data_IF_930366150731
#
_entry.id   IF_930366150731
#
_cell.length_a   1.000
_cell.length_b   1.000
_cell.length_c   1.000
_cell.angle_alpha   90.00
_cell.angle_beta   90.00
_cell.angle_gamma   90.00
#
_symmetry.space_group_name_H-M   'P 1'
#
loop_
_entity.id
_entity.type
_entity.pdbx_description
1 polymer ?
#
# COMPACT_ATOMS: atom_id res chain seq x y z
N UNK A 1 18.35 3.57 -2.34
CA UNK A 1 17.15 3.45 -3.32
C UNK A 1 15.92 2.82 -2.76
N UNK A 2 15.93 1.73 -1.96
CA UNK A 2 14.70 1.22 -1.21
C UNK A 2 14.10 1.74 -0.54
N UNK A 3 14.05 2.89 0.33
CA UNK A 3 13.77 3.75 0.71
C UNK A 3 13.35 4.57 -0.04
N UNK A 4 13.76 5.06 -1.32
CA UNK A 4 12.90 6.06 -2.12
C UNK A 4 11.82 5.38 -2.45
N UNK A 5 12.26 4.63 -3.35
CA UNK A 5 11.32 4.02 -4.49
C UNK A 5 10.13 3.52 -3.44
N UNK A 6 9.76 2.58 -1.95
CA UNK A 6 9.09 1.98 -1.38
C UNK A 6 8.60 3.73 -1.16
N UNK A 7 9.20 4.43 -0.71
CA UNK A 7 8.68 5.30 0.25
C UNK A 7 7.87 6.34 -0.92
N UNK A 8 7.96 6.30 -1.55
CA UNK A 8 7.23 6.85 -3.05
C UNK A 8 6.02 6.21 -3.42
N UNK A 9 6.27 4.86 -3.48
CA UNK A 9 5.08 3.72 -3.86
C UNK A 9 4.04 4.11 -2.80
N UNK A 10 4.70 4.10 -1.51
CA UNK A 10 3.51 4.25 -0.46
C UNK A 10 3.06 5.60 -0.49
N UNK A 11 3.85 6.73 -0.65
CA UNK A 11 3.22 8.01 -0.40
C UNK A 11 2.36 7.85 -1.79
N UNK A 12 2.83 7.51 -2.78
CA UNK A 12 1.57 7.89 -4.23
C UNK A 12 0.19 6.83 -3.83
N UNK A 13 0.56 5.93 -2.65
CA UNK A 13 -0.73 5.28 -3.29
C UNK A 13 -1.96 5.28 -2.66
N UNK A 14 -1.72 6.72 -1.74
CA UNK A 14 -3.19 7.36 -1.29
C UNK A 14 -3.45 8.49 -2.82
N UNK A 15 -2.14 9.36 -2.97
CA UNK A 15 -2.82 9.78 -4.66
C UNK A 15 -3.58 9.49 -5.44
N UNK A 16 -3.15 8.07 -5.90
CA UNK A 16 -3.46 6.85 -7.22
C UNK A 16 -4.67 6.61 -6.92
N UNK A 17 -5.74 6.57 -6.12
CA UNK A 17 -6.75 6.42 -5.77
C UNK A 17 -6.65 4.88 -5.12
N UNK A 18 -6.01 4.58 -4.62
CA UNK A 18 -5.36 2.99 -3.38
C UNK A 18 -5.95 1.93 -4.01
N UNK A 19 -4.96 1.99 -5.75
CA UNK A 19 -5.93 0.81 -6.46
C UNK A 19 -6.54 0.60 -7.01
N UNK A 20 -7.75 1.40 -6.83
CA UNK A 20 -9.22 0.83 -6.75
C UNK A 20 -8.93 1.23 -9.15
N UNK A 21 -8.48 1.89 -9.13
CA UNK A 21 -8.23 2.12 -10.86
C UNK A 21 -7.57 1.27 -11.24
N UNK A 22 -7.64 0.04 -12.48
CA UNK A 22 -7.03 -0.45 -12.90
C UNK A 22 -5.36 -0.26 -13.16
N UNK A 23 -5.39 1.09 -13.86
CA UNK A 23 -3.89 1.57 -14.01
C UNK A 23 -2.96 2.19 -12.69
N UNK A 24 -4.34 1.99 -11.83
CA UNK A 24 -3.53 2.53 -10.26
C UNK A 24 -2.90 1.34 -9.75
N UNK A 25 -3.37 -0.28 -9.77
CA UNK A 25 -3.10 -0.84 -9.21
C UNK A 25 -2.13 -1.87 -9.64
N UNK A 26 -1.72 -1.44 -11.02
CA UNK A 26 -0.67 -2.17 -11.91
C UNK A 26 0.68 -1.03 -11.57
N UNK A 27 -0.06 0.16 -11.20
CA UNK A 27 1.34 1.15 -11.22
C UNK A 27 2.27 0.67 -9.78
N UNK A 28 0.82 0.46 -8.70
CA UNK A 28 1.35 0.45 -7.67
C UNK A 28 2.14 -0.69 -7.50
N UNK A 29 1.65 -2.31 -8.00
CA UNK A 29 1.72 -3.39 -7.75
C UNK A 29 3.37 -3.06 -8.65
N UNK A 30 3.46 -2.49 -9.82
CA UNK A 30 5.12 -2.45 -9.90
C UNK A 30 5.96 -2.04 -9.33
N UNK A 31 5.57 -0.48 -8.43
CA UNK A 31 6.50 0.33 -7.56
C UNK A 31 6.79 -0.67 -5.81
N UNK A 32 6.02 -2.14 -6.23
CA UNK A 32 5.90 -2.65 -5.02
C UNK A 32 7.01 -3.99 -5.07
N UNK A 33 6.77 -4.46 -6.29
CA UNK A 33 7.24 -5.56 -6.58
C UNK A 33 9.30 -4.93 -6.92
N UNK A 34 9.22 -3.52 -7.67
CA UNK A 34 10.49 -3.44 -7.86
C UNK A 34 10.97 -3.06 -6.23
N UNK A 35 10.70 -2.27 -5.06
CA UNK A 35 10.90 -2.37 -3.85
C UNK A 35 11.00 -3.38 -3.42
N UNK A 36 10.43 -4.63 -3.56
CA UNK A 36 10.72 -6.13 -3.40
C UNK A 36 12.55 -6.63 -4.10
N UNK A 37 12.16 -6.14 -4.87
CA UNK A 37 13.24 -6.85 -5.78
C UNK A 37 14.82 -5.97 -5.48
N UNK A 38 14.46 -4.63 -5.28
CA UNK A 38 16.02 -3.87 -4.42
C UNK A 38 16.43 -4.54 -3.43
N UNK A 39 15.05 -4.75 -2.41
CA UNK A 39 15.59 -5.09 -1.44
C UNK A 39 16.33 -6.66 -0.92
N UNK A 40 15.88 -7.70 -2.03
CA UNK A 40 16.48 -8.75 -2.00
C UNK A 40 17.30 -9.34 -2.91
N UNK A 41 17.71 -8.88 -3.99
CA UNK A 41 17.99 -9.13 -5.29
C UNK A 41 19.57 -8.78 -4.85
N UNK A 42 20.74 -9.09 -5.36
CA UNK A 42 21.99 -8.54 -5.75
C UNK A 42 21.97 -7.68 -6.60
N UNK A 43 22.45 -6.10 -5.88
CA UNK A 43 22.69 -4.84 -6.63
C UNK A 43 24.16 -5.12 -7.30
N UNK A 44 24.07 -4.37 -8.34
CA UNK A 44 25.80 -4.89 -8.85
C UNK A 44 26.65 -3.38 -7.99
N UNK A 45 28.08 -3.78 -7.34
CA UNK A 45 28.49 -3.01 -6.72
C UNK A 45 28.53 -1.85 -6.89
N UNK A 46 28.42 -0.89 -7.79
CA UNK A 46 28.43 0.51 -8.09
C UNK A 46 27.31 1.19 -7.27
N UNK A 47 26.15 0.11 -7.14
CA UNK A 47 24.90 0.56 -6.65
C UNK A 47 25.05 0.47 -4.96
N UNK A 48 25.61 -0.82 -4.37
CA UNK A 48 25.56 -1.24 -2.80
C UNK A 48 27.20 -0.87 -2.59
N UNK A 49 27.81 0.03 -2.78
CA UNK A 49 29.41 0.12 -2.64
C UNK A 49 29.64 -1.27 -1.55
N UNK A 50 30.68 -1.01 -0.85
CA UNK A 50 31.41 -2.04 -0.46
C UNK A 50 30.68 -3.20 0.38
N UNK A 51 29.69 -3.12 0.58
CA UNK A 51 29.12 -4.41 1.13
C UNK A 51 28.33 -5.27 0.62
N UNK A 52 28.57 -5.62 -0.43
CA UNK A 52 27.11 -5.97 -1.63
C UNK A 52 26.99 -7.32 -1.62
N UNK A 53 27.76 -8.13 -1.61
CA UNK A 53 27.80 -10.04 -1.27
C UNK A 53 26.88 -10.59 -0.35
N UNK A 54 27.37 -10.05 1.17
CA UNK A 54 26.84 -10.36 2.25
C UNK A 54 25.80 -9.73 2.56
N UNK A 55 25.28 -8.72 2.32
CA UNK A 55 24.13 -7.69 2.28
C UNK A 55 23.04 -8.55 1.84
N UNK A 56 22.79 -9.60 0.54
CA UNK A 56 22.00 -10.02 0.22
C UNK A 56 22.03 -11.67 0.86
N UNK A 57 22.52 -12.43 1.14
CA UNK A 57 22.03 -13.56 1.97
C UNK A 57 20.95 -12.91 3.69
N UNK A 58 22.13 -12.03 4.31
CA UNK A 58 21.49 -11.55 5.52
C UNK A 58 19.91 -10.98 5.04
N UNK A 59 19.93 -10.56 3.79
CA UNK A 59 18.62 -9.71 3.74
C UNK A 59 17.28 -10.55 3.56
N UNK A 60 17.70 -11.90 3.15
CA UNK A 60 16.57 -13.14 2.98
C UNK A 60 16.57 -14.26 3.90
N UNK A 61 17.59 -14.18 4.95
CA UNK A 61 17.03 -14.93 6.51
C UNK A 61 16.25 -13.65 7.11
N UNK A 62 16.67 -12.70 6.86
CA UNK A 62 15.74 -11.67 7.53
C UNK A 62 14.57 -11.82 7.45
N UNK A 63 14.07 -11.77 6.16
CA UNK A 63 13.03 -12.19 5.65
C UNK A 63 11.83 -12.99 6.14
N UNK A 64 12.66 -14.29 6.05
CA UNK A 64 12.29 -15.09 6.56
C UNK A 64 12.37 -15.75 8.08
N UNK A 65 12.95 -14.70 9.01
CA UNK A 65 12.63 -14.62 10.14
C UNK A 65 11.28 -13.34 10.68
N UNK A 66 10.83 -12.91 9.40
CA UNK A 66 9.45 -11.64 9.73
C UNK A 66 8.37 -12.69 9.62
N UNK A 67 7.61 -12.69 10.83
CA UNK A 67 6.45 -13.64 10.73
C UNK A 67 5.41 -13.09 9.75
N UNK A 68 5.25 -12.09 9.63
CA UNK A 68 4.26 -11.49 8.68
C UNK A 68 4.56 -11.56 6.87
N UNK A 69 5.68 -12.18 7.08
CA UNK A 69 6.29 -12.67 5.44
C UNK A 69 5.26 -14.31 5.68
N UNK A 70 5.58 -15.55 6.46
CA UNK A 70 5.10 -16.32 6.39
C UNK A 70 3.63 -16.12 6.21
N UNK A 71 2.95 -15.29 7.55
CA UNK A 71 0.83 -14.94 7.49
C UNK A 71 0.71 -14.66 5.84
N UNK A 72 1.49 -13.92 5.53
CA UNK A 72 1.68 -13.00 3.89
C UNK A 72 1.74 -14.12 2.50
N UNK A 73 2.54 -15.01 3.01
CA UNK A 73 2.82 -16.35 1.35
C UNK A 73 1.70 -17.01 1.68
N UNK A 74 0.74 -17.63 3.17
CA UNK A 74 -0.14 -18.35 3.75
C UNK A 74 -1.41 -17.48 2.80
N UNK A 75 -1.34 -16.41 3.29
CA UNK A 75 -2.88 -15.68 2.48
C UNK A 75 -2.75 -15.97 1.38
N UNK A 76 -1.96 -15.26 0.11
CA UNK A 76 -1.57 -15.40 -1.09
C UNK A 76 -1.88 -16.86 -1.45
N UNK A 77 -1.51 -17.59 -1.04
CA UNK A 77 -1.12 -19.32 -1.28
C UNK A 77 -2.83 -20.03 -1.55
N UNK A 78 -3.75 -18.86 -0.40
CA UNK A 78 -5.26 -19.09 0.09
C UNK A 78 -6.03 -18.74 -1.04
N UNK A 79 -5.68 -17.30 -1.66
CA UNK A 79 -6.40 -16.60 -2.33
C UNK A 79 -5.72 -17.18 -3.98
N UNK A 80 -4.91 -17.90 -3.87
CA UNK A 80 -4.37 -18.64 -5.44
C UNK A 80 -5.34 -19.88 -5.67
N UNK A 81 -5.28 -20.28 -4.67
CA UNK A 81 -6.18 -21.70 -4.48
C UNK A 81 -7.97 -21.22 -4.66
N UNK A 82 -8.77 -20.61 -4.17
CA UNK A 82 -9.65 -19.74 -3.91
C UNK A 82 -9.85 -19.29 -6.05
N UNK A 83 -9.06 -18.60 -6.44
CA UNK A 83 -8.77 -18.48 -7.64
C UNK A 83 -8.79 -19.10 -8.50
N UNK A 84 -8.18 -20.71 -8.28
CA UNK A 84 -8.25 -21.79 -8.95
C UNK A 84 -9.13 -22.37 -8.83
N UNK A 85 -10.27 -22.43 -8.06
CA UNK A 85 -11.23 -23.27 -8.06
C UNK A 85 -12.98 -22.05 -8.03
N UNK A 86 -13.06 -21.68 -9.46
CA UNK A 86 -14.79 -20.60 -9.08
C UNK A 86 -15.30 -21.03 -9.08
N UNK A 87 -16.30 -21.69 -7.77
CA UNK A 87 -17.60 -21.83 -7.83
C UNK A 87 -19.06 -21.23 -8.39
N UNK A 88 -18.69 -20.14 -8.48
CA UNK A 88 -19.55 -19.19 -9.00
C UNK A 88 -19.18 -18.06 -10.05
N UNK A 89 -19.63 -18.25 -11.78
CA UNK A 89 -19.58 -17.69 -12.22
C UNK A 89 -20.31 -16.44 -12.87
N UNK A 90 -20.06 -14.95 -12.68
CA UNK A 90 -20.81 -13.68 -12.54
C UNK A 90 -21.44 -13.75 -14.30
N UNK A 91 -22.56 -13.50 -14.61
CA UNK A 91 -23.74 -13.26 -15.64
C UNK A 91 -23.95 -12.06 -15.75
N UNK A 92 -23.64 -11.33 -17.11
CA UNK A 92 -24.37 -9.98 -16.78
C UNK A 92 -24.89 -9.98 -18.38
N UNK A 93 -26.38 -9.18 -18.47
CA UNK A 93 -26.92 -8.91 -19.58
C UNK A 93 -27.58 -7.83 -19.48
N UNK A 94 -28.60 -7.02 -20.70
CA UNK A 94 -29.31 -5.95 -20.38
C UNK A 94 -30.22 -5.73 -19.76
N UNK A 95 -30.88 -6.92 -19.23
CA UNK A 95 -31.75 -7.41 -17.95
C UNK A 95 -31.18 -7.20 -16.82
N UNK A 96 -29.77 -7.07 -16.13
CA UNK A 96 -29.13 -7.34 -15.11
C UNK A 96 -28.05 -8.21 -14.87
N UNK A 97 -27.76 -8.70 -14.04
CA UNK A 97 -26.42 -9.65 -13.54
C UNK A 97 -27.31 -10.35 -12.54
N UNK A 98 -26.16 -11.67 -12.26
CA UNK A 98 -26.71 -13.33 -11.84
C UNK A 98 -25.50 -13.72 -12.20
N UNK A 99 -25.27 -15.11 -10.83
CA UNK A 99 -24.55 -15.45 -10.41
C UNK A 99 -24.99 -17.27 -11.14
N UNK A 100 -23.99 -18.23 -12.03
CA UNK A 100 -24.05 -19.37 -12.25
C UNK A 100 -23.66 -20.06 -11.32
N UNK A 101 -23.93 -21.60 -10.78
CA UNK A 101 -22.95 -22.39 -10.48
C UNK A 101 -22.20 -22.90 -11.28
N UNK A 102 -20.68 -23.14 -11.20
CA UNK A 102 -19.70 -23.45 -11.81
C UNK A 102 -19.52 -25.26 -11.13
N UNK A 103 -19.22 -26.38 -12.10
CA UNK A 103 -18.24 -27.62 -11.88
C UNK A 103 -17.05 -26.97 -10.97
N UNK A 104 -17.23 -27.38 -9.53
CA UNK A 104 -15.39 -27.07 -8.54
C UNK A 104 -15.54 -28.33 -7.60
N UNK A 105 -14.28 -28.07 -6.96
CA UNK A 105 -14.02 -29.08 -5.78
C UNK A 105 -14.66 -27.77 -4.93
N UNK A 106 -15.50 -29.03 -4.27
CA UNK A 106 -16.44 -29.04 -2.90
C UNK A 106 -15.82 -28.79 -1.41
N UNK A 107 -14.53 -29.45 -1.57
CA UNK A 107 -13.87 -29.31 -0.40
C UNK A 107 -12.68 -28.41 -0.73
N UNK A 108 -12.31 -27.99 -1.92
CA UNK A 108 -11.37 -26.52 -1.80
C UNK A 108 -12.07 -25.12 -1.09
N UNK A 109 -11.51 -23.58 -0.85
CA UNK A 109 -12.26 -22.98 -1.04
C UNK A 109 -12.34 -22.28 -2.37
N UNK A 110 -13.15 -21.80 -2.72
CA UNK A 110 -14.10 -21.10 -3.77
C UNK A 110 -14.11 -19.74 -3.86
N UNK A 111 -14.14 -19.58 -5.21
CA UNK A 111 -14.72 -18.22 -5.71
C UNK A 111 -15.75 -17.99 -7.09
N UNK A 112 -15.73 -16.56 -7.00
CA UNK A 112 -16.49 -16.54 -7.82
C UNK A 112 -15.69 -15.45 -9.33
N UNK A 113 -15.63 -16.18 -9.96
CA UNK A 113 -15.16 -16.05 -11.60
C UNK A 113 -16.08 -14.79 -12.06
N UNK A 114 -15.80 -13.56 -12.85
CA UNK A 114 -16.07 -12.57 -13.19
C UNK A 114 -15.11 -11.58 -14.04
N UNK A 115 -15.27 -10.51 -14.49
CA UNK A 115 -14.67 -9.64 -15.16
C UNK A 115 -13.26 -9.21 -14.21
N UNK A 116 -12.21 -9.01 -14.54
CA UNK A 116 -10.95 -8.97 -13.96
C UNK A 116 -11.10 -7.28 -12.98
N UNK A 117 -12.03 -6.51 -14.13
CA UNK A 117 -12.11 -5.32 -13.04
C UNK A 117 -13.12 -4.98 -12.21
N UNK A 118 -14.16 -6.56 -11.95
CA UNK A 118 -15.23 -6.04 -10.81
C UNK A 118 -15.39 -7.41 -9.66
N UNK A 119 -15.69 -8.60 -10.35
CA UNK A 119 -14.77 -9.89 -9.32
C UNK A 119 -14.40 -10.44 -9.66
N UNK A 120 -13.55 -10.39 -9.32
CA UNK A 120 -12.16 -11.57 -10.01
C UNK A 120 -11.33 -11.84 -8.88
N UNK A 121 -11.03 -12.65 -8.46
CA UNK A 121 -10.10 -13.38 -7.20
C UNK A 121 -8.63 -13.11 -7.33
N UNK A 122 -8.38 -13.20 -8.64
CA UNK A 122 -6.91 -12.93 -9.28
C UNK A 122 -6.37 -11.14 -9.15
N UNK A 123 -7.64 -10.50 -9.10
CA UNK A 123 -7.90 -8.58 -8.85
C UNK A 123 -7.21 -8.77 -7.36
N UNK A 124 -8.01 -9.36 -6.34
CA UNK A 124 -8.00 -9.59 -5.11
C UNK A 124 -5.90 -9.83 -4.73
N UNK A 125 -5.90 -11.37 -5.34
CA UNK A 125 -4.43 -11.33 -5.09
C UNK A 125 -3.54 -10.43 -5.50
N UNK A 126 -3.50 -9.73 -6.82
CA UNK A 126 -2.64 -8.40 -7.51
C UNK A 126 -2.72 -7.42 -6.00
N UNK A 127 -4.09 -7.47 -5.58
CA UNK A 127 -3.87 -6.27 -4.41
C UNK A 127 -3.18 -6.57 -3.11
N UNK A 128 -3.30 -7.67 -2.98
CA UNK A 128 -2.40 -8.38 -1.28
C UNK A 128 -1.28 -8.64 -1.62
N UNK A 129 -1.05 -9.19 -2.70
CA UNK A 129 0.86 -9.44 -3.04
C UNK A 129 1.67 -7.49 -3.42
N UNK A 130 0.25 -6.86 -3.85
CA UNK A 130 1.32 -5.58 -3.80
C UNK A 130 1.52 -4.74 -2.37
N UNK A 131 0.54 -5.24 -1.40
CA UNK A 131 0.58 -4.63 0.17
C UNK A 131 1.74 -5.33 0.45
N UNK A 132 1.59 -6.91 0.70
CA UNK A 132 2.88 -7.93 0.77
C UNK A 132 4.48 -7.45 0.60
N UNK A 133 4.37 -7.79 -0.60
CA UNK A 133 5.55 -6.86 -1.05
C UNK A 133 5.92 -5.60 -0.99
N UNK A 134 4.97 -4.62 -0.72
CA UNK A 134 5.99 -3.06 -0.66
C UNK A 134 6.07 -3.62 0.84
N UNK A 135 5.46 -4.25 2.28
CA UNK A 135 6.11 -4.26 3.32
C UNK A 135 6.85 -5.17 3.66
N UNK A 136 7.70 -5.98 2.86
CA UNK A 136 8.24 -7.05 2.86
C UNK A 136 9.78 -6.20 2.64
N UNK A 137 9.38 -5.66 0.74
CA UNK A 137 10.81 -4.82 1.11
C UNK A 137 10.83 -3.76 1.98
N UNK A 138 9.77 -3.02 2.19
CA UNK A 138 10.35 -2.15 3.42
C UNK A 138 11.19 -2.68 4.55
N UNK A 139 10.38 -3.88 5.47
CA UNK A 139 10.78 -4.29 6.26
C UNK A 139 12.41 -4.88 6.50
N UNK A 140 12.62 -5.59 5.00
CA UNK A 140 14.31 -5.76 4.59
C UNK A 140 15.10 -4.30 4.35
N UNK A 141 14.38 -3.87 3.35
CA UNK A 141 15.45 -2.51 3.21
C UNK A 141 15.95 -1.58 4.02
N UNK A 142 14.97 -1.41 4.85
CA UNK A 142 14.80 -0.24 5.74
C UNK A 142 15.91 -0.92 6.84
N UNK A 143 17.21 -0.54 7.42
CA UNK A 143 17.45 -0.99 8.44
C UNK A 143 18.20 0.09 9.29
N UNK A 144 18.34 1.25 9.02
CA UNK A 144 18.84 2.21 9.82
C UNK A 144 17.76 2.89 10.23
N UNK A 145 17.57 3.69 11.37
CA UNK A 145 17.01 4.40 12.61
C UNK A 145 16.55 5.96 11.25
N UNK A 146 17.34 6.35 11.04
CA UNK A 146 17.22 7.94 9.69
C UNK A 146 16.65 7.06 8.76
N UNK A 147 16.88 6.17 8.00
CA UNK A 147 16.21 6.12 6.99
C UNK A 147 14.32 5.28 7.32
N UNK A 148 14.13 4.54 8.46
CA UNK A 148 12.39 4.50 8.86
C UNK A 148 11.51 5.93 9.19
N UNK A 149 12.85 7.18 9.90
CA UNK A 149 12.28 8.67 10.67
C UNK A 149 12.09 8.94 8.93
N UNK A 150 12.44 8.87 7.99
CA UNK A 150 11.73 10.01 6.67
C UNK A 150 11.23 9.54 5.92
N UNK A 151 11.06 7.92 5.89
CA UNK A 151 9.48 7.24 5.19
C UNK A 151 8.14 7.44 6.38
N UNK A 152 8.57 8.15 8.14
CA UNK A 152 7.58 8.05 8.55
C UNK A 152 7.32 9.88 7.91
N UNK A 153 8.63 10.48 7.99
CA UNK A 153 8.30 12.04 7.38
C UNK A 153 7.44 11.77 5.82
N UNK A 154 7.60 11.08 4.75
CA UNK A 154 7.50 10.98 3.95
C UNK A 154 5.64 10.78 3.80
N UNK A 155 5.43 10.05 4.43
CA UNK A 155 3.84 9.55 4.99
C UNK A 155 3.03 10.88 5.64
N UNK A 156 4.10 11.35 6.60
CA UNK A 156 3.07 12.57 7.58
C UNK A 156 2.64 13.78 6.37
N UNK A 157 4.05 14.40 5.62
CA UNK A 157 4.04 15.49 4.43
C UNK A 157 2.78 15.07 3.86
N UNK A 158 3.08 13.09 3.21
CA UNK A 158 2.08 13.13 2.15
C UNK A 158 0.35 12.97 2.24
N UNK A 159 0.43 12.66 3.63
CA UNK A 159 -0.97 12.53 4.24
C UNK A 159 -1.86 13.54 4.38
N UNK A 160 -0.45 14.95 4.95
CA UNK A 160 -1.14 16.35 5.25
C UNK A 160 -1.87 16.98 4.14
N UNK A 161 -1.03 17.08 3.19
CA UNK A 161 -1.12 17.11 2.25
C UNK A 161 -2.57 16.61 1.45
N UNK A 162 -2.89 15.13 0.99
CA UNK A 162 -4.11 14.78 0.93
C UNK A 162 -5.40 15.38 2.10
N UNK A 163 -4.71 15.43 3.21
CA UNK A 163 -5.97 16.03 3.80
C UNK A 163 -6.41 17.33 3.46
N UNK A 164 -5.39 18.18 2.96
CA UNK A 164 -5.61 19.79 2.71
C UNK A 164 -6.41 19.61 1.41
N UNK A 165 -6.21 18.49 0.73
CA UNK A 165 -6.66 18.22 -0.91
C UNK A 165 -8.35 18.00 -0.25
N UNK A 166 -8.39 16.95 0.40
CA UNK A 166 -9.85 16.96 0.76
C UNK A 166 -10.45 17.79 1.62
N UNK A 167 -9.94 18.96 2.33
CA UNK A 167 -10.58 19.88 2.71
C UNK A 167 -10.94 21.08 1.82
N UNK A 168 -10.13 21.45 0.57
CA UNK A 168 -10.42 22.07 -0.38
C UNK A 168 -11.40 21.86 -1.45
N UNK A 169 -11.59 20.30 -1.85
CA UNK A 169 -12.44 20.00 -2.48
C UNK A 169 -13.65 20.25 -1.72
N UNK A 170 -13.73 19.46 -0.68
CA UNK A 170 -15.32 19.76 -0.13
C UNK A 170 -15.54 21.32 0.14
N UNK A 171 -14.98 22.45 0.39
CA UNK A 171 -15.21 23.56 0.32
C UNK A 171 -15.99 23.99 -1.36
N UNK A 172 -14.83 23.63 -2.19
CA UNK A 172 -15.13 24.55 -3.81
C UNK A 172 -16.62 23.19 -4.08
N UNK A 173 -17.11 22.64 -3.10
CA UNK A 173 -17.98 22.07 -4.02
C UNK A 173 -17.68 20.80 -5.19
N UNK A 174 -16.88 20.37 -4.94
CA UNK A 174 -16.57 19.83 -6.28
C UNK A 174 -17.34 18.17 -6.43
N UNK A 175 -17.52 17.94 -7.81
CA UNK A 175 -18.79 17.03 -8.02
C UNK A 175 -17.58 15.84 -8.52
N UNK A 176 -16.74 15.54 -8.23
CA UNK A 176 -15.56 14.57 -8.69
C UNK A 176 -14.23 14.62 -8.15
N UNK A 177 -13.97 13.33 -8.15
CA UNK A 177 -13.11 12.79 -7.05
C UNK A 177 -11.53 13.20 -7.59
N UNK A 178 -10.61 14.39 -6.71
CA UNK A 178 -9.61 15.28 -7.52
C UNK A 178 -9.95 16.23 -8.62
N UNK A 179 -11.44 16.23 -8.99
CA UNK A 179 -11.91 17.08 -9.87
C UNK A 179 -11.80 16.85 -11.08
N UNK A 180 -11.45 15.45 -10.92
CA UNK A 180 -11.41 14.69 -12.57
C UNK A 180 -11.83 13.48 -12.56
N UNK A 181 -12.05 12.67 -11.83
CA UNK A 181 -13.08 11.28 -12.11
C UNK A 181 -14.39 11.48 -11.61
N UNK A 182 -15.39 10.99 -12.11
CA UNK A 182 -16.72 10.99 -11.66
C UNK A 182 -17.04 9.88 -10.53
N UNK A 183 -17.45 10.46 -9.74
CA UNK A 183 -17.98 9.02 -8.71
C UNK A 183 -19.53 8.87 -8.60
N UNK A 184 -19.80 7.72 -8.83
CA UNK A 184 -21.27 7.55 -8.11
C UNK A 184 -21.25 7.48 -6.53
N UNK A 185 -20.84 7.69 -5.87
CA UNK A 185 -20.71 7.84 -4.48
C UNK A 185 -20.79 9.62 -4.30
N UNK A 186 -21.40 9.81 -4.06
CA UNK A 186 -21.45 11.54 -3.41
C UNK A 186 -20.26 11.81 -2.39
N UNK A 187 -20.02 10.86 -1.41
CA UNK A 187 -19.53 10.79 0.03
C UNK A 187 -17.88 10.80 -0.30
N UNK A 188 -17.26 11.21 -1.39
CA UNK A 188 -15.64 10.85 -1.49
C UNK A 188 -15.00 11.79 -0.73
N UNK A 189 -13.75 11.83 -0.29
CA UNK A 189 -12.81 13.22 0.13
C UNK A 189 -11.47 12.66 -0.72
N UNK A 190 -11.13 13.77 -1.14
CA UNK A 190 -9.74 13.78 -1.39
C UNK A 190 -9.59 12.66 -2.92
N UNK A 191 -8.80 11.68 -2.86
CA UNK A 191 -8.48 10.52 -3.83
C UNK A 191 -9.39 9.45 -4.09
N UNK A 192 -9.69 9.31 -2.24
CA UNK A 192 -10.92 8.07 -2.15
C UNK A 192 -12.13 8.12 -2.18
N UNK A 193 -12.99 7.54 -3.10
CA UNK A 193 -14.04 7.24 -3.32
C UNK A 193 -14.92 6.71 -2.15
N UNK A 194 -14.55 6.49 -0.79
CA UNK A 194 -15.47 6.20 -0.17
C UNK A 194 -14.93 6.86 1.33
N UNK A 195 -15.58 8.03 2.02
CA UNK A 195 -14.71 8.80 3.27
C UNK A 195 -14.10 7.62 4.31
N UNK A 196 -14.77 6.54 4.51
CA UNK A 196 -14.79 5.96 5.39
C UNK A 196 -13.08 5.51 5.32
N UNK A 197 -12.78 4.96 4.04
CA UNK A 197 -11.71 4.49 3.69
C UNK A 197 -10.31 5.99 4.06
N UNK A 198 -10.91 7.23 3.49
CA UNK A 198 -9.97 8.39 4.00
C UNK A 198 -9.99 8.37 5.47
N UNK A 199 -10.79 8.09 6.03
CA UNK A 199 -10.86 8.36 7.74
C UNK A 199 -9.75 7.33 8.01
N UNK A 200 -9.75 6.08 7.61
CA UNK A 200 -9.14 4.80 8.07
C UNK A 200 -7.56 5.53 7.89
N UNK A 201 -7.03 5.92 6.41
CA UNK A 201 -6.17 6.51 5.93
C UNK A 201 -5.49 7.69 6.92
N UNK A 202 -6.55 8.95 7.16
CA UNK A 202 -6.41 9.84 8.20
C UNK A 202 -5.73 9.84 9.62
N UNK A 203 -6.21 8.76 10.36
CA UNK A 203 -6.14 8.15 11.60
C UNK A 203 -4.83 7.56 11.61
N UNK A 204 -3.92 6.51 10.37
CA UNK A 204 -2.69 6.36 10.20
C UNK A 204 -1.84 7.34 10.35
N UNK A 205 -2.26 8.33 9.42
CA UNK A 205 -1.39 9.75 9.01
C UNK A 205 -1.45 10.56 10.43
N UNK A 206 -2.42 10.60 11.28
CA UNK A 206 -2.51 11.42 12.83
C UNK A 206 -1.54 10.36 13.59
N UNK A 207 -1.16 9.23 14.00
CA UNK A 207 -0.61 8.27 14.52
C UNK A 207 0.61 8.28 14.15
N UNK A 208 1.10 8.63 13.02
CA UNK A 208 2.29 8.71 12.33
C UNK A 208 2.87 9.97 12.79
N UNK A 209 2.08 10.89 12.44
CA UNK A 209 2.84 12.20 12.92
C UNK A 209 2.92 12.50 14.61
N UNK A 210 2.00 11.64 15.36
CA UNK A 210 2.07 11.65 16.95
C UNK A 210 3.47 11.07 17.02
N UNK A 211 3.73 9.91 16.58
CA UNK A 211 4.95 9.36 16.76
C UNK A 211 6.44 10.26 16.41
N UNK A 212 6.41 10.73 15.44
CA UNK A 212 7.23 11.64 14.97
C UNK A 212 7.46 12.91 16.07
N UNK A 213 6.11 13.27 16.29
CA UNK A 213 5.78 14.41 17.44
C UNK A 213 6.94 14.32 18.70
N UNK A 214 6.49 13.15 18.96
CA UNK A 214 7.04 12.74 20.71
C UNK A 214 8.55 12.06 20.72
N UNK A 215 8.81 11.92 19.21
CA UNK A 215 10.39 11.06 18.94
C UNK A 215 11.16 12.36 18.63
N UNK A 216 11.05 13.56 18.05
CA UNK A 216 11.35 14.56 17.94
C UNK A 216 11.55 15.88 19.79
N UNK A 217 10.10 15.65 20.10
CA UNK A 217 9.99 16.28 21.39
C UNK A 217 10.92 16.33 22.51
N UNK A 218 11.23 14.68 22.87
CA UNK A 218 11.79 13.83 23.65
C UNK A 218 13.38 14.13 23.52
N UNK A 219 13.51 14.16 21.58
CA UNK A 219 14.68 14.40 22.00
C UNK A 219 15.39 16.06 22.43
N UNK A 220 15.05 16.75 21.39
CA UNK A 220 14.46 18.33 21.80
C UNK A 220 15.03 18.37 23.42
N UNK A 221 14.42 17.85 24.07
CA UNK A 221 14.60 18.19 25.87
C UNK A 221 15.69 17.85 26.20
N UNK A 222 15.86 16.60 25.95
CA UNK A 222 17.45 15.92 26.09
C UNK A 222 18.90 16.77 25.84
N UNK A 223 18.65 17.63 24.07
CA UNK A 223 19.28 18.41 23.95
C UNK A 223 19.19 19.75 24.20
N UNK A 224 18.48 20.05 24.94
CA UNK A 224 18.41 21.59 25.56
C UNK A 224 18.25 22.74 24.36
N UNK A 225 17.49 22.24 23.23
CA UNK A 225 17.76 22.82 22.22
C UNK A 225 15.68 23.50 21.76
N UNK A 226 15.32 24.31 21.77
CA UNK A 226 14.24 25.20 22.06
C UNK A 226 13.65 25.03 20.76
N UNK A 227 13.95 24.73 19.85
CA UNK A 227 13.58 25.08 18.47
C UNK A 227 13.90 23.67 17.72
N UNK A 228 12.32 22.56 17.11
CA UNK A 228 12.80 21.08 16.82
C UNK A 228 12.13 20.77 15.90
N UNK A 229 12.08 19.83 15.15
CA UNK A 229 11.50 19.46 13.79
C UNK A 229 9.69 19.25 14.68
N UNK A 230 9.77 18.76 15.88
CA UNK A 230 8.37 18.50 16.31
C UNK A 230 7.16 19.83 16.67
N UNK A 231 7.62 21.20 16.20
CA UNK A 231 7.23 22.64 16.02
C UNK A 231 6.08 22.66 14.76
N UNK A 232 6.70 21.65 13.58
CA UNK A 232 6.17 21.86 12.55
C UNK A 232 5.28 20.48 12.47
N UNK A 233 5.22 19.71 13.36
CA UNK A 233 3.69 18.69 13.48
C UNK A 233 2.98 18.78 14.05
#
# INVERSE_FOLDING_TARGET
TVLFVGGVTLAASSWIFGGVEMWSLHTLFAGSALTFLLSVCPLPKWFNGRDGEHGNRRNFFRLLKFPVFWLGLFLLLYIILQASNPAWELKRSDKGWWVEEVEHITWLPSSVEGEYEKMNAFRVLASFSMAFLLVWGLWVGIRRRRSALLLLWMLAISGTAMAMVGIIQKFSGADAVLWSIESANPNFWGSFYYRNQAVGYLVLILATTAVLYFYHYNRSEKTGQSGGPHLLL
#
